data_IF_777071670328
#
_entry.id   IF_777071670328
#
_cell.length_a   1.000
_cell.length_b   1.000
_cell.length_c   1.000
_cell.angle_alpha   90.00
_cell.angle_beta   90.00
_cell.angle_gamma   90.00
#
_symmetry.space_group_name_H-M   'P 1'
#
loop_
_entity.id
_entity.type
_entity.pdbx_description
1 polymer ?
#
# COMPACT_ATOMS: atom_id res chain seq x y z
N UNK A 1 -10.45 59.74 36.13
CA UNK A 1 -11.97 59.85 35.95
C UNK A 1 -12.50 59.16 35.08
N UNK A 2 -12.87 57.72 35.56
CA UNK A 2 -14.72 57.89 35.47
C UNK A 2 -15.71 58.42 35.01
N UNK A 3 -16.76 57.89 34.56
CA UNK A 3 -17.04 56.60 34.27
C UNK A 3 -18.78 56.91 33.35
N UNK A 4 -19.45 55.86 32.66
CA UNK A 4 -20.74 55.81 32.40
C UNK A 4 -20.80 55.41 30.63
N UNK A 5 -20.64 53.77 30.46
CA UNK A 5 -22.24 53.06 30.56
C UNK A 5 -23.95 54.15 30.17
N UNK A 6 -24.36 53.24 29.04
CA UNK A 6 -25.32 52.25 29.00
C UNK A 6 -25.31 51.42 28.05
N UNK A 7 -26.23 50.54 27.71
CA UNK A 7 -26.58 49.64 27.01
C UNK A 7 -28.42 50.07 26.12
N UNK A 8 -28.64 49.16 25.09
CA UNK A 8 -30.08 49.54 24.65
C UNK A 8 -29.89 47.63 23.58
N UNK A 9 -30.39 46.81 23.94
CA UNK A 9 -30.61 45.37 23.01
C UNK A 9 -32.01 46.00 23.13
N UNK A 10 -32.64 45.04 22.09
CA UNK A 10 -33.40 43.65 21.70
C UNK A 10 -34.41 43.59 20.52
N UNK A 11 -34.20 42.33 19.50
CA UNK A 11 -34.77 42.00 18.80
C UNK A 11 -36.36 41.31 19.37
N UNK A 12 -37.48 41.29 19.10
CA UNK A 12 -37.74 40.15 18.60
C UNK A 12 -38.41 39.56 17.54
N UNK A 13 -38.28 38.82 16.94
CA UNK A 13 -39.22 37.65 15.81
C UNK A 13 -40.81 37.71 15.79
N UNK A 14 -40.85 37.92 14.69
CA UNK A 14 -42.70 36.92 13.65
C UNK A 14 -42.24 36.75 13.11
N UNK A 15 -42.70 35.32 13.02
CA UNK A 15 -42.95 33.48 11.84
C UNK A 15 -44.06 33.55 10.85
N UNK A 16 -44.12 33.25 9.97
CA UNK A 16 -45.19 32.66 8.69
C UNK A 16 -45.72 33.31 7.92
N UNK A 17 -46.51 32.84 7.27
CA UNK A 17 -45.83 31.57 6.14
C UNK A 17 -46.76 31.19 4.91
N UNK A 18 -46.93 30.27 4.01
CA UNK A 18 -46.92 29.47 3.06
C UNK A 18 -47.71 29.87 1.64
N UNK A 19 -46.50 29.06 0.91
CA UNK A 19 -46.62 27.84 -0.67
C UNK A 19 -47.17 28.69 -1.65
N UNK A 20 -46.17 27.74 -2.97
CA UNK A 20 -45.89 27.98 -4.02
C UNK A 20 -46.77 28.52 -4.88
N UNK A 21 -46.67 28.83 -6.52
CA UNK A 21 -47.03 28.07 -7.85
C UNK A 21 -45.70 27.47 -8.51
N UNK A 22 -46.60 26.08 -8.90
CA UNK A 22 -46.01 24.98 -9.66
C UNK A 22 -45.77 26.01 -11.23
N UNK A 23 -45.24 25.73 -12.25
CA UNK A 23 -45.18 26.13 -13.24
C UNK A 23 -43.49 25.71 -14.15
N UNK A 24 -43.86 24.62 -15.05
CA UNK A 24 -43.44 24.58 -16.15
C UNK A 24 -41.69 23.69 -16.02
N UNK A 25 -41.72 22.81 -17.07
CA UNK A 25 -40.18 22.15 -17.33
C UNK A 25 -40.25 23.01 -18.83
N UNK A 26 -38.92 23.22 -19.34
CA UNK A 26 -38.86 22.91 -20.71
C UNK A 26 -38.13 21.80 -20.95
N UNK A 27 -38.05 21.03 -21.68
CA UNK A 27 -36.93 19.94 -22.33
C UNK A 27 -36.02 20.56 -23.06
N UNK A 28 -34.68 19.91 -23.47
CA UNK A 28 -33.73 20.37 -24.05
C UNK A 28 -33.49 18.96 -24.70
N UNK A 29 -33.41 18.60 -25.87
CA UNK A 29 -33.17 17.44 -26.79
C UNK A 29 -31.85 17.01 -26.76
N UNK A 30 -31.79 15.63 -26.45
CA UNK A 30 -30.61 14.57 -27.24
C UNK A 30 -30.13 15.10 -28.41
N UNK A 31 -28.76 14.53 -28.96
CA UNK A 31 -27.79 14.15 -28.63
C UNK A 31 -26.37 14.99 -29.00
N UNK A 32 -25.33 15.21 -28.36
CA UNK A 32 -23.81 15.58 -28.89
C UNK A 32 -22.70 14.21 -28.40
N UNK A 33 -22.85 13.43 -29.25
CA UNK A 33 -21.49 12.26 -28.84
C UNK A 33 -20.03 13.32 -28.94
N UNK A 34 -19.34 12.90 -27.74
CA UNK A 34 -17.54 13.43 -27.84
C UNK A 34 -17.04 12.48 -26.89
N UNK A 35 -16.62 11.20 -27.51
CA UNK A 35 -15.27 10.33 -26.99
C UNK A 35 -14.85 10.92 -25.55
N UNK A 36 -15.44 9.93 -24.38
CA UNK A 36 -13.77 9.65 -23.62
C UNK A 36 -13.48 8.09 -23.49
N UNK A 37 -12.25 8.29 -23.86
CA UNK A 37 -11.55 6.70 -23.43
C UNK A 37 -11.75 6.72 -22.40
N UNK A 38 -12.94 5.64 -21.94
CA UNK A 38 -12.34 4.83 -20.38
C UNK A 38 -11.99 3.82 -20.42
N UNK A 39 -10.13 4.16 -19.81
CA UNK A 39 -9.46 3.49 -19.85
C UNK A 39 -9.94 2.36 -18.39
N UNK A 40 -10.28 1.56 -18.90
CA UNK A 40 -10.77 0.45 -17.75
C UNK A 40 -9.41 -0.03 -17.83
N UNK A 41 -8.99 -0.50 -16.34
CA UNK A 41 -7.56 -1.41 -16.01
C UNK A 41 -8.12 -2.78 -16.08
N UNK A 42 -7.43 -3.49 -17.02
CA UNK A 42 -7.25 -4.38 -17.75
C UNK A 42 -6.93 -5.59 -16.28
N UNK A 43 -8.39 -6.13 -16.28
CA UNK A 43 -7.98 -7.10 -14.86
C UNK A 43 -7.08 -8.60 -15.88
N UNK A 44 -6.19 -8.71 -15.03
CA UNK A 44 -5.61 -9.54 -15.04
C UNK A 44 -5.90 -10.82 -15.98
N UNK A 45 -5.11 -10.86 -17.30
CA UNK A 45 -5.15 -11.55 -17.83
C UNK A 45 -4.14 -12.39 -18.06
N UNK A 46 -3.27 -13.29 -16.92
CA UNK A 46 -2.47 -14.51 -17.01
C UNK A 46 -2.51 -15.15 -17.18
N UNK A 47 -2.07 -16.15 -18.52
CA UNK A 47 -2.25 -17.08 -18.69
C UNK A 47 -1.90 -18.24 -17.74
N UNK A 48 -3.11 -18.97 -16.94
CA UNK A 48 -3.55 -19.90 -16.64
C UNK A 48 -2.58 -20.92 -16.75
N UNK A 49 -1.62 -21.21 -17.10
CA UNK A 49 -0.57 -22.62 -16.92
C UNK A 49 -1.29 -23.91 -16.21
N UNK A 50 -2.28 -24.65 -16.53
CA UNK A 50 -2.41 -26.13 -16.52
C UNK A 50 -1.17 -26.35 -16.91
N UNK A 51 -0.12 -27.45 -16.00
CA UNK A 51 0.36 -28.31 -15.96
C UNK A 51 0.14 -29.51 -15.18
N UNK A 52 -0.03 -30.43 -15.43
CA UNK A 52 -0.33 -32.02 -15.12
C UNK A 52 0.54 -32.43 -16.01
N UNK A 53 1.23 -33.39 -15.15
CA UNK A 53 2.16 -34.57 -15.25
C UNK A 53 2.81 -34.51 -15.87
N UNK A 54 3.58 -35.91 -15.82
CA UNK A 54 3.89 -36.97 -14.99
C UNK A 54 5.65 -36.97 -14.45
N UNK A 55 5.93 -37.62 -13.72
CA UNK A 55 7.20 -38.30 -12.70
C UNK A 55 7.78 -38.89 -13.82
N UNK A 56 9.03 -38.65 -14.17
CA UNK A 56 10.26 -39.40 -13.99
C UNK A 56 11.65 -39.55 -13.56
N UNK A 57 12.22 -40.72 -13.22
CA UNK A 57 12.86 -40.67 -12.02
C UNK A 57 14.40 -41.00 -12.56
N UNK A 58 15.36 -41.03 -12.04
CA UNK A 58 17.21 -41.33 -12.29
C UNK A 58 18.06 -40.85 -12.80
N UNK A 59 19.32 -40.21 -12.56
CA UNK A 59 19.92 -40.94 -11.57
C UNK A 59 21.60 -39.90 -11.58
N UNK A 60 21.83 -39.37 -10.02
CA UNK A 60 23.12 -38.63 -9.91
C UNK A 60 24.21 -38.51 -11.01
N UNK A 61 24.92 -37.35 -10.47
CA UNK A 61 26.93 -37.77 -11.06
C UNK A 61 26.70 -36.11 -9.99
N UNK A 62 27.81 -36.62 -9.09
CA UNK A 62 28.44 -35.64 -8.60
C UNK A 62 29.71 -35.02 -9.20
N UNK A 63 29.42 -33.41 -9.05
CA UNK A 63 30.46 -32.45 -8.98
C UNK A 63 30.31 -31.33 -8.20
N UNK A 64 31.28 -32.02 -6.87
CA UNK A 64 31.92 -30.70 -6.16
C UNK A 64 32.35 -29.37 -6.73
N UNK A 65 31.65 -28.25 -6.72
CA UNK A 65 32.26 -26.96 -7.04
C UNK A 65 31.84 -26.41 -6.26
N UNK A 66 33.02 -26.23 -5.29
CA UNK A 66 33.13 -25.34 -4.29
C UNK A 66 33.14 -23.52 -5.08
N UNK A 67 32.45 -23.23 -5.69
CA UNK A 67 31.76 -21.49 -5.89
C UNK A 67 30.70 -21.61 -5.27
N UNK A 68 31.13 -20.92 -3.89
CA UNK A 68 30.05 -20.65 -3.25
C UNK A 68 29.76 -19.04 -3.92
N UNK A 69 29.04 -19.09 -4.69
CA UNK A 69 27.75 -17.94 -5.09
C UNK A 69 27.06 -18.00 -4.00
N UNK A 70 27.56 -17.28 -3.38
CA UNK A 70 26.35 -16.46 -1.87
C UNK A 70 25.57 -16.21 -3.25
N UNK A 71 24.18 -16.98 -3.29
CA UNK A 71 23.13 -16.47 -3.26
C UNK A 71 22.50 -15.86 -2.33
N UNK A 72 22.21 -14.34 -2.55
CA UNK A 72 21.39 -13.86 -1.72
C UNK A 72 20.44 -14.50 -0.39
N UNK A 73 21.36 -14.34 0.70
CA UNK A 73 20.62 -14.83 2.00
C UNK A 73 19.39 -14.14 2.15
N UNK A 74 18.12 -14.46 1.68
CA UNK A 74 17.40 -14.17 2.37
C UNK A 74 16.23 -14.53 3.86
N UNK A 75 16.74 -13.45 4.50
CA UNK A 75 16.52 -13.51 5.75
C UNK A 75 15.04 -13.09 5.85
N UNK A 76 14.09 -13.87 6.17
CA UNK A 76 12.87 -13.99 7.25
C UNK A 76 13.01 -12.83 8.12
N UNK A 77 13.86 -12.77 9.54
CA UNK A 77 14.36 -11.75 10.30
C UNK A 77 14.55 -10.41 9.73
N UNK A 78 15.17 -10.42 8.33
CA UNK A 78 15.73 -9.26 7.77
C UNK A 78 14.21 -8.83 7.48
N UNK A 79 13.68 -9.61 6.48
CA UNK A 79 12.27 -9.15 6.51
C UNK A 79 11.38 -8.65 7.25
N UNK A 80 11.19 -8.92 8.01
CA UNK A 80 10.27 -8.48 9.33
C UNK A 80 10.91 -7.25 10.29
N UNK A 81 12.35 -6.98 10.14
CA UNK A 81 12.89 -6.37 10.73
C UNK A 81 12.47 -4.62 9.37
N UNK A 82 12.64 -5.17 8.31
CA UNK A 82 12.01 -4.48 7.18
C UNK A 82 10.62 -3.46 7.42
N UNK A 83 10.14 -4.70 7.60
CA UNK A 83 8.43 -4.05 8.24
C UNK A 83 8.00 -3.21 9.20
N UNK A 84 8.76 -3.95 10.39
CA UNK A 84 9.09 -2.96 11.81
C UNK A 84 9.60 -1.52 11.46
N UNK A 85 10.21 -1.38 10.16
CA UNK A 85 10.96 -0.42 10.15
C UNK A 85 9.86 0.80 9.37
N UNK A 86 9.02 -0.23 8.18
CA UNK A 86 7.55 0.87 7.62
C UNK A 86 6.73 1.04 8.79
N UNK A 87 5.93 0.39 9.95
CA UNK A 87 5.25 0.77 10.22
C UNK A 87 5.76 1.72 11.64
N UNK A 88 7.10 1.80 11.65
CA UNK A 88 7.76 2.84 12.70
C UNK A 88 7.56 4.85 12.06
N UNK A 89 7.94 4.15 10.84
CA UNK A 89 7.64 5.48 10.26
C UNK A 89 5.77 5.88 9.81
N UNK A 90 5.12 4.82 9.56
CA UNK A 90 4.00 4.86 9.74
C UNK A 90 3.30 5.48 10.86
N UNK A 91 4.23 5.51 12.43
CA UNK A 91 4.07 6.27 13.70
C UNK A 91 3.68 5.11 14.65
N UNK A 92 3.89 3.65 14.72
CA UNK A 92 4.01 2.70 15.53
C UNK A 92 5.36 2.72 16.35
N UNK A 93 5.09 2.95 17.84
CA UNK A 93 6.26 2.23 18.98
C UNK A 93 6.90 1.82 18.30
N UNK A 94 8.39 1.71 18.78
CA UNK A 94 9.38 0.65 18.28
C UNK A 94 8.77 -1.10 19.03
N UNK A 95 7.98 -1.15 19.81
CA UNK A 95 7.88 -2.43 20.09
C UNK A 95 6.65 -2.83 19.67
N UNK A 96 5.62 -1.94 19.36
CA UNK A 96 4.32 -2.22 18.67
C UNK A 96 4.76 -2.95 16.88
N UNK A 97 5.78 -2.07 16.44
CA UNK A 97 6.38 -2.49 15.33
C UNK A 97 6.62 -3.94 15.25
N UNK A 98 7.98 -4.09 16.21
CA UNK A 98 8.24 -4.86 16.39
C UNK A 98 6.93 -6.36 16.28
N UNK A 99 6.01 -6.21 17.43
CA UNK A 99 4.91 -7.22 17.50
C UNK A 99 4.31 -7.58 16.75
N UNK A 100 4.13 -6.19 15.66
CA UNK A 100 2.96 -6.34 14.55
C UNK A 100 3.81 -7.20 13.64
N UNK A 101 5.17 -6.41 13.30
CA UNK A 101 5.77 -6.91 11.88
C UNK A 101 6.02 -8.90 12.23
N UNK A 102 6.19 -9.25 13.56
CA UNK A 102 6.68 -10.65 14.06
C UNK A 102 5.18 -11.39 14.19
N UNK A 103 4.26 -11.15 14.05
CA UNK A 103 2.89 -11.26 13.38
C UNK A 103 2.06 -11.64 12.89
N UNK A 104 3.21 -10.78 11.46
CA UNK A 104 2.48 -10.86 9.67
C UNK A 104 3.22 -11.41 9.34
N UNK A 105 3.92 -12.54 9.29
CA UNK A 105 4.86 -13.10 8.68
C UNK A 105 4.93 -13.10 7.02
N UNK A 106 3.35 -13.20 6.76
CA UNK A 106 3.08 -13.17 5.18
C UNK A 106 3.03 -12.16 4.42
N UNK A 107 3.07 -10.99 5.02
CA UNK A 107 3.20 -9.79 4.57
C UNK A 107 4.78 -9.54 4.22
N UNK A 108 5.69 -9.94 5.15
CA UNK A 108 6.93 -10.31 5.26
C UNK A 108 7.51 -11.18 4.02
N UNK A 109 6.94 -12.03 3.84
CA UNK A 109 7.00 -13.07 2.72
C UNK A 109 6.86 -12.74 1.40
N UNK A 110 5.63 -11.80 1.51
CA UNK A 110 5.08 -11.25 0.00
C UNK A 110 6.34 -9.87 -0.54
N UNK A 111 6.65 -9.00 0.37
CA UNK A 111 7.59 -8.37 0.24
C UNK A 111 8.60 -8.79 -0.14
N UNK A 112 9.58 -10.30 0.50
CA UNK A 112 10.75 -10.81 0.59
C UNK A 112 10.67 -11.40 -1.25
N UNK A 113 9.43 -12.21 -1.41
CA UNK A 113 9.58 -13.13 -2.84
C UNK A 113 9.67 -11.96 -3.78
N UNK A 114 8.78 -10.49 -3.52
CA UNK A 114 9.11 -9.44 -4.62
C UNK A 114 10.23 -8.73 -4.70
N UNK A 115 11.10 -9.18 -3.76
CA UNK A 115 12.44 -8.77 -3.74
C UNK A 115 13.64 -9.85 -4.63
N UNK A 116 12.87 -11.14 -4.28
CA UNK A 116 13.90 -11.81 -5.04
C UNK A 116 13.54 -12.18 -6.23
N UNK A 117 12.09 -11.87 -6.66
CA UNK A 117 11.84 -12.08 -8.16
C UNK A 117 12.78 -10.76 -8.87
N UNK A 118 12.58 -10.07 -8.21
CA UNK A 118 13.07 -8.73 -8.76
C UNK A 118 14.75 -8.67 -8.81
N UNK A 119 14.97 -9.29 -7.94
CA UNK A 119 16.84 -9.75 -7.96
C UNK A 119 16.79 -10.67 -9.07
N UNK A 120 16.64 -11.92 -9.17
CA UNK A 120 16.62 -12.67 -10.22
C UNK A 120 16.58 -12.36 -11.17
N UNK A 121 15.64 -11.59 -11.49
CA UNK A 121 15.27 -10.55 -13.17
C UNK A 121 16.03 -9.54 -13.33
N UNK A 122 17.07 -9.24 -12.46
CA UNK A 122 17.59 -8.56 -12.61
C UNK A 122 16.87 -6.75 -12.93
N UNK A 123 15.69 -6.63 -12.69
CA UNK A 123 14.58 -5.64 -13.08
C UNK A 123 14.70 -4.24 -11.58
N UNK A 124 15.63 -4.37 -11.14
CA UNK A 124 14.99 -2.72 -9.70
C UNK A 124 15.48 -1.65 -10.19
N UNK A 125 16.15 -1.46 -11.13
CA UNK A 125 16.62 -0.33 -12.42
C UNK A 125 14.19 0.10 -13.19
N UNK A 126 14.42 -0.86 -13.91
CA UNK A 126 12.73 -0.76 -14.38
C UNK A 126 11.70 -0.76 -13.38
N UNK A 127 11.57 -1.63 -12.13
CA UNK A 127 10.97 -0.75 -10.91
C UNK A 127 11.21 0.68 -10.44
N UNK A 128 12.06 0.60 -10.10
CA UNK A 128 12.80 2.13 -9.19
C UNK A 128 11.97 3.36 -10.45
N UNK A 129 11.87 3.23 -11.49
CA UNK A 129 11.61 4.00 -12.36
C UNK A 129 10.29 4.13 -12.31
N UNK A 130 9.41 3.36 -12.14
CA UNK A 130 7.90 3.24 -11.94
C UNK A 130 7.54 3.81 -10.22
N UNK A 131 8.33 3.46 -9.30
CA UNK A 131 7.90 3.56 -8.13
C UNK A 131 8.63 4.73 -7.89
N UNK A 132 9.38 5.54 -8.11
CA UNK A 132 10.41 6.84 -7.93
C UNK A 132 9.17 7.61 -7.72
N UNK A 133 7.96 7.70 -8.60
CA UNK A 133 6.98 8.78 -8.49
C UNK A 133 6.16 8.47 -6.95
N UNK A 134 5.97 7.38 -6.55
CA UNK A 134 4.95 7.24 -5.07
C UNK A 134 6.41 7.25 -3.97
N UNK A 135 7.33 6.71 -4.41
CA UNK A 135 8.53 6.95 -3.41
C UNK A 135 9.45 8.00 -2.69
N UNK A 136 8.82 9.45 -3.71
CA UNK A 136 9.24 11.02 -3.88
C UNK A 136 10.63 10.51 -4.18
N UNK A 137 11.71 9.61 -4.53
CA UNK A 137 12.92 9.60 -4.70
C UNK A 137 13.53 10.19 -6.08
N UNK A 138 13.42 11.37 -5.91
CA UNK A 138 13.43 12.31 -7.25
C UNK A 138 14.81 13.01 -7.16
N UNK A 139 15.88 12.35 -7.92
CA UNK A 139 17.48 12.03 -7.61
C UNK A 139 18.23 11.34 -6.64
N UNK A 140 17.21 9.95 -6.41
CA UNK A 140 18.63 9.27 -5.56
C UNK A 140 18.80 8.53 -7.44
N UNK A 141 20.20 7.88 -7.30
CA UNK A 141 20.58 7.57 -8.19
C UNK A 141 20.19 6.20 -8.63
N UNK A 142 18.60 6.04 -9.26
CA UNK A 142 18.52 4.86 -10.21
C UNK A 142 19.10 4.01 -10.42
N UNK A 143 20.63 4.13 -10.28
CA UNK A 143 21.80 2.91 -10.53
C UNK A 143 22.27 2.08 -9.71
N UNK A 144 22.39 2.74 -8.15
CA UNK A 144 22.34 2.05 -6.58
C UNK A 144 21.58 0.90 -6.41
N UNK A 145 19.97 1.09 -6.73
CA UNK A 145 18.95 0.09 -6.39
C UNK A 145 19.24 -1.13 -6.64
N UNK A 146 19.72 -1.79 -7.52
CA UNK A 146 20.46 -3.21 -7.10
C UNK A 146 21.23 -3.63 -6.30
N UNK A 147 22.31 -2.56 -5.72
CA UNK A 147 23.24 -2.88 -4.68
C UNK A 147 22.95 -2.67 -3.56
N UNK A 148 21.92 -2.31 -3.33
CA UNK A 148 20.91 -2.33 -1.73
C UNK A 148 20.81 -3.78 -1.54
N UNK A 149 21.02 -3.75 -0.19
CA UNK A 149 20.90 -5.11 0.91
C UNK A 149 19.76 -5.39 0.76
N UNK A 150 19.44 -6.51 1.48
CA UNK A 150 17.80 -7.11 1.03
C UNK A 150 16.65 -6.51 1.60
N UNK A 151 17.10 -6.41 3.26
CA UNK A 151 16.62 -5.49 4.24
C UNK A 151 16.08 -4.11 3.54
N UNK A 152 16.73 -3.25 3.03
CA UNK A 152 16.99 -2.17 2.48
C UNK A 152 15.36 -2.35 0.72
N UNK A 153 15.83 -3.05 0.33
CA UNK A 153 14.62 -3.66 -0.86
C UNK A 153 13.22 -4.07 -0.24
N UNK A 154 13.52 -4.89 0.74
CA UNK A 154 12.41 -5.24 1.29
C UNK A 154 11.45 -3.64 1.58
N UNK A 155 12.24 -2.87 2.90
CA UNK A 155 11.46 -1.78 2.94
C UNK A 155 11.16 -0.80 1.90
N UNK A 156 11.71 -0.47 0.82
CA UNK A 156 11.65 0.11 -0.17
C UNK A 156 10.61 -0.72 -1.33
N UNK A 157 10.78 -2.36 -0.90
CA UNK A 157 9.37 -2.62 -1.96
C UNK A 157 8.07 -2.72 -1.04
N UNK A 158 7.85 -2.50 0.61
CA UNK A 158 6.68 -2.27 1.33
C UNK A 158 6.57 -1.17 1.41
N UNK A 159 7.33 0.19 1.11
CA UNK A 159 6.94 1.57 1.21
C UNK A 159 6.45 2.26 -0.05
N UNK A 160 6.49 1.50 -0.93
CA UNK A 160 6.02 2.11 -2.32
C UNK A 160 4.48 1.82 -2.78
N UNK A 161 4.05 0.63 -1.79
CA UNK A 161 2.73 0.19 -1.20
C UNK A 161 1.41 1.37 -0.81
N UNK A 162 0.62 1.79 -1.26
CA UNK A 162 -0.69 2.84 -0.69
C UNK A 162 -0.76 2.56 0.91
N UNK A 163 -1.22 1.10 1.12
CA UNK A 163 -1.45 0.59 2.40
C UNK A 163 -0.25 -0.02 3.28
N UNK A 164 0.83 0.30 2.94
CA UNK A 164 2.28 -0.11 3.92
C UNK A 164 2.38 -0.41 5.27
N UNK A 165 1.28 0.42 6.05
CA UNK A 165 1.18 0.70 7.48
C UNK A 165 0.07 -0.72 7.95
N UNK A 166 -0.95 -0.16 7.20
CA UNK A 166 -2.51 -1.06 7.19
C UNK A 166 -2.57 -2.72 7.05
N UNK A 167 -1.93 -2.94 5.95
CA UNK A 167 -1.90 -4.67 5.65
C UNK A 167 -1.21 -5.37 6.80
N UNK A 168 -0.28 -4.85 7.23
CA UNK A 168 0.57 -6.04 8.41
C UNK A 168 0.11 -5.73 9.55
N UNK A 169 -0.49 -4.44 10.15
CA UNK A 169 -1.20 -4.34 10.97
C UNK A 169 -2.85 -5.41 10.96
N UNK A 170 -3.76 -5.52 9.87
CA UNK A 170 -4.61 -6.29 9.95
C UNK A 170 -3.91 -7.82 10.14
N UNK A 171 -2.94 -7.90 9.25
CA UNK A 171 -2.67 -9.49 9.29
C UNK A 171 -2.21 -9.89 10.73
N UNK A 172 -1.70 -8.93 11.16
CA UNK A 172 -1.36 -9.20 13.00
C UNK A 172 -2.34 -9.26 13.94
N UNK A 173 -3.70 -8.86 13.52
CA UNK A 173 -4.66 -8.92 14.36
C UNK A 173 -5.43 -10.20 13.51
N UNK A 174 -4.77 -10.79 12.85
CA UNK A 174 -5.60 -12.50 12.46
C UNK A 174 -6.30 -12.33 11.09
N UNK A 175 -6.34 -11.06 10.30
CA UNK A 175 -6.62 -10.48 9.14
C UNK A 175 -6.35 -11.73 7.87
N UNK A 176 -6.45 -12.73 7.13
CA UNK A 176 -5.58 -13.00 6.26
C UNK A 176 -5.00 -12.17 5.45
N UNK A 177 -3.69 -12.19 4.66
CA UNK A 177 -3.32 -11.72 3.83
C UNK A 177 -3.88 -10.98 2.43
N UNK A 178 -4.80 -11.85 1.63
CA UNK A 178 -5.58 -11.49 0.70
C UNK A 178 -7.23 -10.77 1.32
N UNK A 179 -7.23 -10.74 2.44
CA UNK A 179 -8.43 -10.18 2.92
C UNK A 179 -7.79 -8.79 3.34
N UNK A 180 -6.70 -8.86 4.20
CA UNK A 180 -6.07 -7.93 4.72
C UNK A 180 -5.86 -6.70 3.25
N UNK A 181 -5.20 -7.20 2.15
CA UNK A 181 -5.24 -6.49 1.52
C UNK A 181 -6.28 -5.29 0.51
N UNK A 182 -7.71 -6.31 1.01
CA UNK A 182 -8.79 -5.69 0.04
C UNK A 182 -9.55 -4.45 1.45
N UNK A 183 -8.91 -4.76 2.56
CA UNK A 183 -9.40 -4.30 3.76
C UNK A 183 -8.73 -2.76 3.75
N UNK A 184 -7.35 -2.90 3.71
CA UNK A 184 -6.46 -1.73 4.08
C UNK A 184 -6.51 -0.36 3.32
N UNK A 185 -7.07 -0.14 1.92
CA UNK A 185 -7.58 0.86 1.64
C UNK A 185 -8.47 1.78 1.96
N UNK A 186 -9.72 0.83 2.77
CA UNK A 186 -11.01 1.24 3.25
C UNK A 186 -10.26 1.88 5.04
N UNK A 187 -9.41 1.47 5.29
CA UNK A 187 -9.05 1.37 6.55
C UNK A 187 -7.73 2.74 7.31
N UNK A 188 -7.01 2.43 6.08
CA UNK A 188 -6.01 3.75 6.21
C UNK A 188 -5.53 5.44 5.92
N UNK A 189 -7.12 5.32 5.70
CA UNK A 189 -7.38 7.24 5.95
C UNK A 189 -7.77 7.30 7.21
N UNK A 190 -7.83 6.49 8.02
CA UNK A 190 -7.59 6.84 9.88
C UNK A 190 -6.54 6.61 10.28
N UNK A 191 -5.18 5.83 9.49
CA UNK A 191 -3.66 6.20 10.21
C UNK A 191 -3.71 5.16 11.22
N UNK A 192 -2.22 4.64 11.01
CA UNK A 192 -1.87 3.62 11.45
C UNK A 192 -1.85 3.75 13.32
N UNK A 193 -1.35 5.20 14.00
CA UNK A 193 -1.94 5.50 15.14
C UNK A 193 -2.95 5.39 15.43
N UNK A 194 -4.03 5.31 15.17
CA UNK A 194 -5.64 5.63 15.16
C UNK A 194 -5.81 3.97 15.79
N UNK A 195 -5.63 3.35 14.95
CA UNK A 195 -5.59 1.91 14.99
C UNK A 195 -5.14 0.74 15.61
N UNK A 196 -3.75 1.64 16.33
CA UNK A 196 -3.25 0.90 17.48
C UNK A 196 -3.54 0.68 18.56
N UNK A 197 -4.22 1.96 18.96
CA UNK A 197 -4.50 2.85 20.13
C UNK A 197 -6.21 1.87 20.78
N UNK A 198 -6.53 1.57 19.84
CA UNK A 198 -8.18 1.19 19.61
C UNK A 198 -8.10 -0.47 19.92
#
# INVERSE_FOLDING_TARGET
MAAAATFGFLHPLIRKPLVPPLYILPLPTQPHAKTHPRSLPLLFLLPRRRRGGPIAALPNTTSSSTNASASPTYDVREAEAAVADLLREGGASADDAAAIAARAPAYAAMLADGVRELDELGLWASWSSGASARLGLSGVVEMEMGRLGFRRKVYLMGRSRPDHDVVPLLESLGVRLSSAKLIAPYVASAGLTVLIDR
#
